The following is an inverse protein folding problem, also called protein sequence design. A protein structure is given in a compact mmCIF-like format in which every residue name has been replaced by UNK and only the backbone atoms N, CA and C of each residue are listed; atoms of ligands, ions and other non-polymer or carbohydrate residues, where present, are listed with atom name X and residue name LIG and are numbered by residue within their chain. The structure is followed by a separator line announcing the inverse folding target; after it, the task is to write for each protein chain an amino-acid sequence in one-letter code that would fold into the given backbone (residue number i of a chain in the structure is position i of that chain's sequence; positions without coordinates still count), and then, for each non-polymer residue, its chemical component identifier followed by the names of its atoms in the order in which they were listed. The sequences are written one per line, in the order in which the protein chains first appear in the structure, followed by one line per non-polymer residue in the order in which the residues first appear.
data_IF_958117854670
#
_entry.id   IF_958117854670
#
_cell.length_a   1.000
_cell.length_b   1.000
_cell.length_c   1.000
_cell.angle_alpha   90.00
_cell.angle_beta   90.00
_cell.angle_gamma   90.00
#
_symmetry.space_group_name_H-M   'P 1'
#
loop_
_entity.id
_entity.type
_entity.pdbx_description
1 polymer ?
#
# COMPACT_ATOMS: atom_id res chain seq x y z
N UNK A 1 -14.56 14.65 -23.00
CA UNK A 1 -13.32 13.45 -22.90
C UNK A 1 -12.90 13.33 -21.48
N UNK A 2 -13.12 14.10 -20.23
CA UNK A 2 -12.42 14.30 -18.80
C UNK A 2 -14.10 13.51 -18.38
N UNK A 3 -14.42 12.11 -18.43
CA UNK A 3 -15.55 11.72 -17.86
C UNK A 3 -15.46 10.70 -16.77
N UNK A 4 -14.34 10.03 -16.78
CA UNK A 4 -13.62 8.90 -16.14
C UNK A 4 -12.77 9.27 -15.37
N UNK A 5 -12.42 9.38 -13.86
CA UNK A 5 -11.14 10.12 -13.33
C UNK A 5 -10.14 8.63 -13.46
N UNK A 6 -10.07 7.87 -13.96
CA UNK A 6 -8.54 6.92 -14.29
C UNK A 6 -8.51 7.92 -15.66
N UNK A 7 -9.02 8.07 -16.82
CA UNK A 7 -8.24 8.73 -18.13
C UNK A 7 -7.20 9.80 -17.27
N UNK A 8 -7.86 10.80 -16.23
CA UNK A 8 -6.74 11.62 -15.92
C UNK A 8 -4.99 11.39 -15.33
N UNK A 9 -5.53 9.81 -14.29
CA UNK A 9 -4.56 8.86 -14.05
C UNK A 9 -3.62 8.29 -14.58
N UNK A 10 -4.27 7.96 -15.91
CA UNK A 10 -3.30 7.27 -17.06
C UNK A 10 -2.72 8.22 -17.76
N UNK A 11 -3.27 9.23 -18.05
CA UNK A 11 -2.38 10.14 -18.66
C UNK A 11 -1.31 11.05 -18.21
N UNK A 12 -1.13 11.07 -16.83
CA UNK A 12 0.15 11.22 -16.15
C UNK A 12 0.82 9.57 -16.27
N UNK A 13 0.64 8.33 -16.09
CA UNK A 13 1.41 7.30 -16.45
C UNK A 13 2.23 7.85 -17.71
N UNK A 14 1.41 7.69 -18.81
CA UNK A 14 2.16 7.94 -20.36
C UNK A 14 2.51 8.93 -20.71
N UNK A 15 2.28 10.52 -19.89
CA UNK A 15 3.04 11.29 -20.01
C UNK A 15 4.69 11.01 -19.33
N UNK A 16 4.68 10.37 -18.22
CA UNK A 16 6.08 10.16 -17.58
C UNK A 16 6.52 9.06 -18.44
N UNK A 17 6.09 7.66 -19.52
CA UNK A 17 6.81 7.03 -19.91
C UNK A 17 7.66 8.06 -21.53
N UNK A 18 6.91 8.76 -22.10
CA UNK A 18 7.39 9.86 -22.93
C UNK A 18 8.47 10.54 -22.10
N UNK A 19 8.80 11.14 -20.87
CA UNK A 19 10.01 11.78 -20.79
C UNK A 19 11.41 10.41 -20.59
N UNK A 20 12.37 11.36 -21.03
CA UNK A 20 13.83 10.81 -21.42
C UNK A 20 14.36 10.25 -19.90
N UNK A 21 15.19 9.44 -19.96
CA UNK A 21 15.41 8.45 -18.84
C UNK A 21 16.20 9.55 -17.78
N UNK A 22 17.01 10.24 -18.43
CA UNK A 22 17.99 11.25 -17.69
C UNK A 22 16.93 12.50 -16.70
N UNK A 23 16.06 13.42 -17.27
CA UNK A 23 15.67 13.52 -17.02
C UNK A 23 14.34 13.33 -15.85
N UNK A 24 14.11 12.26 -16.27
CA UNK A 24 12.74 11.40 -15.25
C UNK A 24 12.97 11.33 -13.89
N UNK A 25 14.72 10.58 -13.69
CA UNK A 25 15.45 10.25 -12.76
C UNK A 25 15.32 11.74 -11.57
N UNK A 26 15.57 12.23 -12.06
CA UNK A 26 15.72 14.46 -11.35
C UNK A 26 13.85 14.65 -11.25
N UNK A 27 13.10 14.32 -12.35
CA UNK A 27 11.40 14.60 -12.21
C UNK A 27 11.64 14.04 -10.85
N UNK A 28 11.73 12.61 -10.80
CA UNK A 28 10.84 11.96 -9.64
C UNK A 28 11.94 12.04 -8.28
N UNK A 29 13.26 12.57 -8.33
CA UNK A 29 13.72 12.95 -6.52
C UNK A 29 12.77 14.58 -6.55
N UNK A 30 12.61 15.13 -7.64
CA UNK A 30 12.00 16.49 -7.25
C UNK A 30 10.33 16.67 -6.95
N UNK A 31 10.43 15.65 -7.60
CA UNK A 31 8.59 15.75 -7.25
C UNK A 31 8.22 14.42 -6.04
N UNK A 32 9.33 13.86 -5.60
CA UNK A 32 9.08 12.36 -4.19
C UNK A 32 8.33 13.76 -2.94
N UNK A 33 9.48 14.63 -2.45
CA UNK A 33 8.95 15.77 -1.53
C UNK A 33 7.11 16.12 -1.47
N UNK A 34 7.37 16.62 -2.77
CA UNK A 34 5.68 17.15 -2.70
C UNK A 34 4.59 16.30 -2.74
N UNK A 35 5.21 14.83 -3.30
CA UNK A 35 3.85 13.55 -3.43
C UNK A 35 3.61 13.42 -1.94
N UNK A 36 5.05 13.53 -1.72
CA UNK A 36 5.13 12.24 0.18
C UNK A 36 4.33 13.14 1.14
N UNK A 37 4.32 14.78 1.26
CA UNK A 37 4.61 15.61 2.30
C UNK A 37 3.25 16.57 1.81
N UNK A 38 3.03 16.46 0.27
CA UNK A 38 1.58 17.11 0.12
C UNK A 38 0.40 16.63 -0.43
N UNK A 39 1.21 15.92 -1.73
CA UNK A 39 -0.82 15.35 -2.48
C UNK A 39 -0.51 13.91 -1.71
N UNK A 40 0.07 13.34 -1.60
CA UNK A 40 -0.39 12.16 -0.54
C UNK A 40 -1.60 12.38 0.80
N UNK A 41 -0.77 13.04 1.81
CA UNK A 41 -1.85 13.55 2.74
C UNK A 41 -3.09 14.27 2.63
N UNK A 42 -3.00 15.37 1.33
CA UNK A 42 -4.12 15.95 0.92
C UNK A 42 -5.31 14.77 0.58
N UNK A 43 -4.90 14.02 -0.28
CA UNK A 43 -5.50 12.75 -1.02
C UNK A 43 -6.39 12.13 0.19
N UNK A 44 -5.48 11.06 0.76
CA UNK A 44 -5.38 10.53 1.80
C UNK A 44 -7.18 11.41 3.26
N UNK A 45 -7.03 12.77 3.48
CA UNK A 45 -7.64 13.65 4.07
C UNK A 45 -9.29 13.97 3.05
N UNK A 46 -8.93 14.11 1.96
CA UNK A 46 -10.19 14.41 1.39
C UNK A 46 -10.98 12.91 1.32
N UNK A 47 -10.28 11.79 1.22
CA UNK A 47 -11.09 10.66 0.28
C UNK A 47 -11.18 9.51 2.15
N UNK A 48 -9.96 9.66 2.86
CA UNK A 48 -10.69 9.05 4.16
C UNK A 48 -11.55 9.15 5.03
N UNK A 49 -11.89 10.53 5.38
CA UNK A 49 -13.35 10.96 5.72
C UNK A 49 -14.16 10.35 5.65
N UNK A 50 -14.28 9.76 6.89
CA UNK A 50 -15.51 8.25 7.09
C UNK A 50 -16.02 8.93 7.99
N UNK A 51 -17.75 9.62 7.55
CA UNK A 51 -18.61 9.72 8.84
C UNK A 51 -18.97 9.01 9.81
N UNK A 52 -18.42 8.45 11.12
CA UNK A 52 -18.34 7.98 11.97
C UNK A 52 -20.06 7.66 12.61
N UNK A 53 -20.72 9.03 12.18
CA UNK A 53 -21.76 8.94 13.29
C UNK A 53 -23.08 8.15 12.60
N UNK A 54 -23.54 7.29 13.64
CA UNK A 54 -24.13 6.30 13.17
C UNK A 54 -24.06 5.21 12.82
N UNK A 55 -22.79 4.80 12.66
CA UNK A 55 -21.99 3.96 12.47
C UNK A 55 -21.55 2.94 13.55
N UNK A 56 -22.41 1.89 13.51
CA UNK A 56 -21.87 0.95 14.67
C UNK A 56 -20.96 0.29 14.43
N UNK A 57 -20.58 -0.97 15.09
CA UNK A 57 -19.81 -1.80 15.08
C UNK A 57 -20.20 -3.28 13.93
N UNK A 58 -21.33 -3.06 13.96
CA UNK A 58 -22.16 -4.10 12.85
C UNK A 58 -21.90 -3.79 11.29
N UNK A 59 -22.18 -2.48 11.57
CA UNK A 59 -21.29 -1.89 10.08
C UNK A 59 -20.01 -2.89 9.38
N UNK A 60 -18.98 -2.33 10.65
CA UNK A 60 -17.85 -3.34 9.61
C UNK A 60 -18.15 -4.95 9.53
N UNK A 61 -19.06 -5.61 10.57
CA UNK A 61 -19.38 -7.21 9.42
C UNK A 61 -20.39 -7.09 8.48
N UNK A 62 -20.91 -6.17 7.56
CA UNK A 62 -21.21 -6.12 6.89
C UNK A 62 -20.78 -6.50 5.35
N UNK A 63 -21.05 -7.06 4.50
CA UNK A 63 -20.08 -7.95 3.80
C UNK A 63 -19.75 -7.12 2.61
N UNK A 64 -19.53 -6.12 2.44
CA UNK A 64 -19.30 -5.07 1.80
C UNK A 64 -17.69 -5.12 2.61
N UNK A 65 -17.73 -4.26 3.58
CA UNK A 65 -16.77 -4.29 4.64
C UNK A 65 -15.49 -5.07 4.49
N UNK A 66 -16.01 -6.41 4.92
CA UNK A 66 -15.51 -7.91 5.33
C UNK A 66 -15.08 -8.24 4.06
N UNK A 67 -15.44 -8.15 2.28
CA UNK A 67 -15.27 -8.44 1.46
C UNK A 67 -14.16 -7.76 1.42
N UNK A 68 -14.11 -6.51 1.08
CA UNK A 68 -12.70 -5.95 0.88
C UNK A 68 -11.73 -6.19 1.89
N UNK A 69 -12.08 -5.93 3.57
CA UNK A 69 -10.99 -6.34 4.03
C UNK A 69 -10.18 -7.70 3.84
N UNK A 70 -11.04 -9.00 3.80
CA UNK A 70 -10.72 -9.89 3.26
C UNK A 70 -9.65 -9.96 2.44
N UNK A 71 -10.32 -9.02 1.09
CA UNK A 71 -9.47 -9.42 -0.50
C UNK A 71 -8.34 -8.31 0.21
N UNK A 72 -8.13 -7.53 0.88
CA UNK A 72 -6.82 -6.74 0.85
C UNK A 72 -5.47 -7.27 1.55
N UNK A 73 -6.50 -8.46 3.15
CA UNK A 73 -5.26 -8.83 3.36
C UNK A 73 -4.74 -10.33 2.40
N UNK A 74 -5.80 -11.24 2.46
CA UNK A 74 -5.39 -12.32 2.07
C UNK A 74 -5.60 -12.76 0.76
N UNK A 75 -5.83 -11.65 -0.58
CA UNK A 75 -5.70 -11.08 -1.34
C UNK A 75 -3.95 -11.30 -2.26
N UNK A 76 -3.96 -9.71 -1.26
CA UNK A 76 -2.65 -9.48 -0.92
C UNK A 76 -1.79 -10.27 -0.79
N UNK A 77 -1.82 -11.22 0.39
CA UNK A 77 -0.65 -11.75 1.10
C UNK A 77 -0.29 -13.38 -0.03
N UNK A 78 -1.48 -14.04 -0.10
CA UNK A 78 -1.52 -15.38 -0.96
C UNK A 78 -0.78 -14.61 -2.21
N UNK A 79 -1.44 -14.08 -3.26
CA UNK A 79 -0.69 -13.17 -4.31
C UNK A 79 0.24 -13.14 -4.46
N UNK A 80 0.97 -11.98 -3.83
CA UNK A 80 2.56 -11.94 -3.27
C UNK A 80 3.23 -13.09 -2.86
N UNK A 81 2.96 -13.57 -1.95
CA UNK A 81 3.52 -14.59 -1.37
C UNK A 81 3.80 -15.56 -2.35
N UNK A 82 2.64 -16.21 -2.98
CA UNK A 82 2.29 -16.94 -3.93
C UNK A 82 3.43 -16.99 -4.98
N UNK A 83 3.46 -16.26 -5.23
CA UNK A 83 4.04 -15.41 -6.73
C UNK A 83 5.88 -14.91 -6.55
N UNK A 84 5.76 -14.72 -5.76
CA UNK A 84 7.14 -14.68 -5.05
C UNK A 84 8.14 -15.82 -4.92
N UNK A 85 7.22 -17.22 -4.09
CA UNK A 85 7.59 -18.14 -3.79
C UNK A 85 7.93 -19.21 -5.35
N UNK A 86 7.08 -18.79 -6.04
CA UNK A 86 7.05 -19.34 -7.10
C UNK A 86 8.39 -19.02 -8.05
N UNK A 87 8.56 -17.66 -8.27
CA UNK A 87 9.36 -17.20 -8.54
C UNK A 87 10.69 -17.71 -8.50
N UNK A 88 11.43 -17.51 -6.56
CA UNK A 88 12.54 -17.87 -5.91
C UNK A 88 12.60 -19.70 -6.20
N UNK A 89 11.66 -20.44 -6.31
CA UNK A 89 11.12 -21.75 -6.38
C UNK A 89 12.07 -22.31 -7.90
N UNK A 90 11.29 -21.60 -9.07
CA UNK A 90 12.20 -21.68 -10.88
C UNK A 90 13.13 -20.91 -10.55
N UNK A 91 14.14 -20.63 -9.18
CA UNK A 91 15.39 -19.58 -9.56
C UNK A 91 15.43 -18.30 -10.12
N UNK A 92 14.20 -17.98 -10.68
CA UNK A 92 14.57 -16.38 -11.57
C UNK A 92 14.45 -15.37 -10.35
N UNK A 93 14.27 -15.45 -9.29
CA UNK A 93 14.14 -14.22 -7.83
C UNK A 93 15.37 -14.81 -6.86
N UNK A 94 16.12 -14.49 -6.18
CA UNK A 94 16.39 -14.58 -4.46
C UNK A 94 15.80 -13.81 -3.99
N UNK A 95 15.75 -14.46 -2.45
CA UNK A 95 15.28 -14.30 -0.93
C UNK A 95 15.88 -12.74 -0.75
N UNK A 96 14.74 -11.94 -0.41
CA UNK A 96 15.14 -10.43 -0.16
C UNK A 96 16.05 -9.96 1.13
N UNK A 97 16.50 -9.55 0.95
CA UNK A 97 17.44 -9.10 1.77
C UNK A 97 18.18 -10.28 3.16
N UNK A 98 18.52 -11.59 2.64
CA UNK A 98 18.87 -12.69 3.33
C UNK A 98 18.08 -13.05 4.56
N UNK A 99 16.89 -12.52 4.09
CA UNK A 99 15.95 -13.00 5.09
C UNK A 99 15.41 -14.51 4.89
N UNK A 100 14.67 -15.29 6.04
CA UNK A 100 13.95 -16.42 5.80
C UNK A 100 12.39 -16.24 5.03
N UNK A 101 11.55 -17.59 4.64
CA UNK A 101 10.31 -17.34 4.31
C UNK A 101 9.35 -16.96 5.62
N UNK A 102 9.56 -16.35 6.89
CA UNK A 102 8.82 -15.99 7.66
C UNK A 102 8.58 -14.46 7.34
N UNK A 103 9.66 -13.85 6.71
CA UNK A 103 10.27 -12.59 6.50
C UNK A 103 9.59 -12.16 5.21
N UNK A 104 9.29 -12.97 3.91
CA UNK A 104 8.78 -12.79 2.97
C UNK A 104 7.41 -12.81 3.64
N UNK A 105 7.08 -13.85 3.95
CA UNK A 105 5.20 -13.54 4.79
C UNK A 105 5.26 -12.44 5.21
N UNK A 106 5.97 -11.97 6.06
CA UNK A 106 5.58 -10.79 6.65
C UNK A 106 5.52 -9.52 5.65
N UNK A 107 6.18 -9.62 4.38
CA UNK A 107 6.69 -8.68 3.95
C UNK A 107 5.23 -8.62 2.64
N UNK A 108 4.60 -10.08 2.35
CA UNK A 108 3.44 -10.16 2.16
C UNK A 108 2.02 -9.49 2.40
N UNK A 109 2.35 -9.88 4.08
CA UNK A 109 1.22 -9.53 4.67
C UNK A 109 1.47 -7.54 4.60
N UNK A 110 2.26 -7.07 4.73
CA UNK A 110 2.51 -5.50 4.68
C UNK A 110 1.99 -5.23 3.34
N UNK A 111 2.22 -5.93 2.21
CA UNK A 111 1.59 -5.46 1.10
C UNK A 111 -0.14 -5.54 1.25
N UNK A 112 -0.86 -5.81 1.67
CA UNK A 112 -2.43 -5.73 2.47
C UNK A 112 -2.47 -4.54 2.50
N UNK A 113 -1.41 -3.61 3.06
CA UNK A 113 -1.74 -2.14 2.80
C UNK A 113 -2.28 -1.71 1.93
N UNK A 114 -3.55 -1.42 1.35
CA UNK A 114 -4.22 -0.84 0.32
C UNK A 114 -4.54 0.73 0.46
N UNK A 115 -4.81 1.17 1.91
CA UNK A 115 -5.28 2.76 1.66
C UNK A 115 -5.12 3.49 0.77
N UNK A 116 -4.29 4.15 0.57
CA UNK A 116 -4.86 5.18 -0.60
C UNK A 116 -4.52 4.82 -2.12
N UNK A 117 -4.25 3.87 -2.88
CA UNK A 117 -4.56 3.31 -3.78
C UNK A 117 -5.77 2.38 -3.84
N UNK A 118 -6.28 1.87 -2.66
CA UNK A 118 -7.53 1.32 -2.67
C UNK A 118 -8.66 2.39 -2.70
N UNK A 119 -8.46 3.61 -1.34
CA UNK A 119 -9.44 4.45 -1.31
C UNK A 119 -9.43 5.19 -2.91
N UNK A 120 -8.37 5.27 -3.81
CA UNK A 120 -8.68 6.16 -5.49
C UNK A 120 -9.74 4.73 -6.11
N UNK A 121 -8.89 3.41 -5.92
CA UNK A 121 -9.98 2.34 -6.96
C UNK A 121 -11.32 2.19 -6.95
N UNK A 122 -11.49 2.21 -5.35
CA UNK A 122 -13.03 1.95 -4.69
C UNK A 122 -13.90 3.07 -5.17
N UNK A 123 -13.51 4.28 -5.13
CA UNK A 123 -13.54 5.68 -5.28
C UNK A 123 -14.69 5.96 -6.63
N UNK A 124 -13.42 5.11 -7.76
CA UNK A 124 -13.77 4.99 -9.24
C UNK A 124 -14.90 3.68 -9.26
N UNK A 125 -15.17 2.85 -8.48
CA UNK A 125 -15.37 1.45 -8.70
C UNK A 125 -16.85 1.82 -8.01
N UNK A 126 -17.50 2.58 -6.94
CA UNK A 126 -18.28 2.55 -6.72
C UNK A 126 -18.85 3.97 -6.85
N UNK A 127 -18.49 4.71 -7.51
CA UNK A 127 -19.12 6.24 -8.04
C UNK A 127 -20.55 6.66 -8.98
N UNK A 128 -20.92 4.78 -9.33
CA UNK A 128 -22.27 4.96 -9.58
C UNK A 128 -22.83 4.13 -8.89
N UNK A 129 -22.55 3.98 -7.51
CA UNK A 129 -23.45 2.85 -7.06
C UNK A 129 -23.87 3.65 -5.71
N UNK A 130 -24.18 4.85 -5.60
CA UNK A 130 -24.34 5.65 -4.26
C UNK A 130 -23.71 5.86 -3.02
N UNK A 131 -23.80 6.25 -2.36
CA UNK A 131 -23.23 7.45 -1.09
C UNK A 131 -23.09 6.44 -0.36
N UNK A 132 -24.18 5.25 0.43
CA UNK A 132 -23.94 4.58 1.44
C UNK A 132 -22.96 3.39 1.40
N UNK A 133 -22.55 3.25 -0.29
CA UNK A 133 -21.43 1.41 -0.38
C UNK A 133 -19.85 2.35 -0.07
N UNK A 134 -20.06 3.96 -0.39
CA UNK A 134 -18.78 4.47 -0.80
C UNK A 134 -18.09 4.55 1.07
N UNK A 135 -19.22 5.13 2.15
CA UNK A 135 -18.49 5.30 3.58
C UNK A 135 -18.36 3.51 4.06
N UNK A 136 -19.43 2.07 3.65
CA UNK A 136 -19.07 0.89 3.93
C UNK A 136 -17.25 0.49 3.12
N UNK A 137 -17.17 0.83 2.06
CA UNK A 137 -16.03 0.56 0.99
C UNK A 137 -14.64 1.60 1.60
N UNK A 138 -14.83 2.06 2.42
CA UNK A 138 -13.74 2.94 3.07
C UNK A 138 -13.46 2.46 4.20
N UNK A 139 -14.39 1.63 5.17
CA UNK A 139 -14.22 0.88 6.60
C UNK A 139 -13.34 -0.10 5.96
N UNK A 140 -13.95 -0.89 5.18
CA UNK A 140 -13.60 -1.78 4.54
C UNK A 140 -11.97 -1.83 4.68
N UNK A 141 -11.81 -1.11 3.66
CA UNK A 141 -10.48 -0.35 3.23
C UNK A 141 -9.61 -0.12 4.70
N UNK A 142 -9.74 1.18 5.80
CA UNK A 142 -9.17 1.17 6.51
C UNK A 142 -8.63 -0.22 7.56
N UNK A 143 -9.92 -0.72 7.96
CA UNK A 143 -9.62 -1.71 8.84
C UNK A 143 -8.65 -3.28 8.37
N UNK A 144 -8.93 -3.07 7.08
CA UNK A 144 -8.29 -4.29 6.53
C UNK A 144 -6.47 -4.01 6.12
N UNK A 145 -6.47 -2.45 5.83
CA UNK A 145 -4.90 -2.02 5.89
C UNK A 145 -4.73 -1.70 6.73
N UNK A 146 -4.99 -1.32 8.22
CA UNK A 146 -4.51 -1.69 9.74
C UNK A 146 -4.19 -2.96 10.03
N UNK A 147 -5.31 -3.76 10.02
CA UNK A 147 -5.26 -5.21 9.95
C UNK A 147 -3.77 -5.85 9.61
N UNK A 148 -3.15 -5.55 8.09
CA UNK A 148 -2.65 -5.99 7.37
C UNK A 148 -1.14 -5.78 8.10
N UNK A 149 -1.01 -4.08 8.33
CA UNK A 149 0.38 -3.53 9.28
C UNK A 149 0.27 -4.00 10.26
N UNK A 150 -0.60 -4.53 11.47
CA UNK A 150 -0.42 -4.91 12.54
C UNK A 150 0.30 -6.42 12.59
N UNK A 151 -0.74 -7.28 11.36
CA UNK A 151 -0.20 -8.69 11.06
C UNK A 151 1.34 -8.65 10.62
N UNK A 152 1.64 -7.70 9.51
CA UNK A 152 2.88 -7.67 9.04
C UNK A 152 3.68 -7.25 9.62
N UNK A 153 3.49 -6.33 10.75
CA UNK A 153 4.90 -5.55 11.51
C UNK A 153 4.99 -6.60 12.51
N UNK A 154 4.14 -7.36 13.18
CA UNK A 154 4.53 -8.28 14.35
C UNK A 154 4.83 -9.08 14.07
N UNK A 155 4.70 -10.25 12.88
CA UNK A 155 5.23 -11.13 12.27
C UNK A 155 6.45 -10.48 11.73
N UNK A 156 6.91 -9.86 11.19
CA UNK A 156 8.14 -9.26 10.81
C UNK A 156 9.30 -9.00 11.51
N UNK A 157 8.57 -8.39 12.75
CA UNK A 157 9.48 -7.90 14.23
C UNK A 157 9.82 -9.22 14.69
N UNK A 158 9.09 -10.10 14.57
CA UNK A 158 9.62 -11.71 15.29
C UNK A 158 10.44 -12.55 14.57
N UNK A 159 10.36 -11.95 13.36
CA UNK A 159 11.35 -12.98 12.18
C UNK A 159 12.60 -12.56 11.58
N UNK A 160 12.46 -10.74 12.15
CA UNK A 160 14.00 -10.39 11.59
C UNK A 160 15.02 -10.20 13.05
N UNK A 161 15.86 -10.50 13.48
CA UNK A 161 16.90 -10.37 14.01
C UNK A 161 16.93 -8.97 14.53
N UNK A 162 16.87 -8.31 15.86
CA UNK A 162 17.07 -7.59 16.43
C UNK A 162 18.35 -7.17 16.30
N UNK A 163 18.68 -6.61 15.13
CA UNK A 163 20.23 -5.86 14.77
C UNK A 163 20.94 -4.81 15.50
N UNK A 164 21.12 -5.13 16.75
CA UNK A 164 21.73 -4.22 17.55
C UNK A 164 22.32 -3.27 16.86
N UNK A 165 22.12 -2.12 16.91
CA UNK A 165 22.90 -1.09 16.87
C UNK A 165 24.42 -0.66 16.70
N UNK A 166 25.40 -0.84 15.76
CA UNK A 166 26.66 -1.04 16.30
C UNK A 166 26.45 0.32 16.09
N UNK A 167 27.42 1.26 16.78
CA UNK A 167 27.70 2.45 16.76
C UNK A 167 28.34 2.57 15.71
N UNK A 168 27.38 3.32 14.84
CA UNK A 168 27.96 4.27 13.65
C UNK A 168 29.00 5.01 13.75
N UNK A 169 29.85 4.99 12.73
CA UNK A 169 31.11 5.76 12.95
C UNK A 169 30.93 7.27 13.27
N UNK A 170 32.26 7.19 14.12
CA UNK A 170 33.03 7.98 14.98
C UNK A 170 34.71 8.33 14.44
N UNK A 171 34.88 7.64 13.13
CA UNK A 171 36.38 8.04 12.69
C UNK A 171 36.02 8.42 11.45
N UNK A 172 36.12 9.70 11.44
CA UNK A 172 36.75 10.75 10.72
C UNK A 172 38.17 10.86 10.43
N UNK A 173 38.84 10.96 10.00
CA UNK A 173 39.79 10.40 9.45
C UNK A 173 41.03 11.32 10.32
N UNK A 174 41.63 10.89 10.95
CA UNK A 174 43.07 11.67 11.20
C UNK A 174 44.09 10.89 10.57
N UNK A 175 44.90 12.09 9.55
CA UNK A 175 46.09 11.79 9.18
C UNK A 175 45.96 11.75 7.82
#
# INVERSE_FOLDING_TARGET
MLKSGVHATLAGVALALFVPRRPAARLETDLHPAVAFGILPLFAFANAGVSLEGIGFAALLEPVPLGIAAGLFAGKTVGVFGAAAVAIWLGLARMPGGGGWVALLGVAMLCGIGFTMSLFISGLAFEAAGSEFIAQTRLGILGGSLFSALAGYTLLRAALPQRARGPEGLEMGTK
#
